data_IF_879862726009
#
_entry.id   IF_879862726009
#
_cell.length_a   1.000
_cell.length_b   1.000
_cell.length_c   1.000
_cell.angle_alpha   90.00
_cell.angle_beta   90.00
_cell.angle_gamma   90.00
#
_symmetry.space_group_name_H-M   'P 1'
#
loop_
_entity.id
_entity.type
_entity.pdbx_description
1 polymer ?
#
# COMPACT_ATOMS: atom_id res chain seq x y z
N UNK A 1 9.58 -11.15 -20.47
CA UNK A 1 8.11 -11.40 -20.51
C UNK A 1 7.15 -10.80 -21.69
N UNK A 2 7.29 -9.96 -22.14
CA UNK A 2 6.77 -9.57 -24.30
C UNK A 2 7.90 -10.69 -24.84
N UNK A 3 9.03 -10.62 -24.57
CA UNK A 3 9.43 -11.67 -25.72
C UNK A 3 9.35 -12.93 -25.36
N UNK A 4 9.11 -13.28 -24.37
CA UNK A 4 8.42 -14.67 -24.13
C UNK A 4 7.15 -15.53 -24.56
N UNK A 5 6.07 -13.81 -24.04
CA UNK A 5 5.43 -14.93 -25.33
C UNK A 5 5.08 -14.14 -26.90
N UNK A 6 5.92 -13.62 -26.81
CA UNK A 6 6.23 -13.61 -28.55
C UNK A 6 6.71 -15.06 -29.27
N UNK A 7 7.57 -15.47 -28.26
CA UNK A 7 8.33 -16.88 -28.69
C UNK A 7 7.78 -17.62 -28.46
N UNK A 8 6.17 -17.65 -28.08
CA UNK A 8 5.30 -18.86 -27.36
C UNK A 8 5.67 -19.50 -26.16
N UNK A 9 6.59 -19.22 -25.24
CA UNK A 9 7.45 -19.80 -24.20
C UNK A 9 6.04 -19.57 -23.03
N UNK A 10 5.49 -18.63 -22.89
CA UNK A 10 4.24 -18.38 -22.52
C UNK A 10 3.12 -18.10 -23.25
N UNK A 11 1.99 -18.57 -22.09
CA UNK A 11 0.82 -18.55 -22.94
C UNK A 11 -0.27 -16.88 -22.49
N UNK A 12 0.24 -16.52 -21.20
CA UNK A 12 -0.32 -15.42 -20.52
C UNK A 12 0.48 -14.63 -19.71
N UNK A 13 0.49 -13.45 -19.31
CA UNK A 13 1.20 -12.74 -18.39
C UNK A 13 0.09 -12.04 -17.69
N UNK A 14 0.21 -12.42 -16.04
CA UNK A 14 -0.45 -11.56 -15.68
C UNK A 14 0.56 -10.86 -14.12
N UNK A 15 -0.49 -9.77 -14.21
CA UNK A 15 0.25 -8.65 -13.13
C UNK A 15 -0.39 -8.85 -11.53
N UNK A 16 0.31 -9.09 -10.51
CA UNK A 16 -0.80 -8.91 -9.42
C UNK A 16 0.52 -7.54 -8.70
N UNK A 17 -0.65 -6.90 -8.22
CA UNK A 17 -0.27 -5.70 -7.73
C UNK A 17 -1.32 -5.26 -7.13
N UNK A 18 -1.07 -3.92 -6.07
CA UNK A 18 -1.80 -3.27 -5.18
C UNK A 18 -2.57 -2.04 -6.06
N UNK A 19 -3.87 -2.00 -6.25
CA UNK A 19 -4.08 -1.12 -6.88
C UNK A 19 -4.93 0.21 -5.71
N UNK A 20 -4.33 1.28 -5.89
CA UNK A 20 -4.22 2.28 -4.95
C UNK A 20 -5.79 3.25 -5.22
N UNK A 21 -7.15 2.82 -4.47
CA UNK A 21 -8.52 3.16 -4.43
C UNK A 21 -8.01 4.68 -3.49
N UNK A 22 -8.10 4.67 -2.91
CA UNK A 22 -7.83 5.70 -1.63
C UNK A 22 -6.84 5.70 -0.47
N UNK A 23 -6.63 6.18 0.46
CA UNK A 23 -5.23 6.24 1.02
C UNK A 23 -5.70 5.51 2.41
N UNK A 24 -7.14 4.97 2.72
CA UNK A 24 -7.72 4.12 3.73
C UNK A 24 -7.81 2.30 2.81
N UNK A 25 -8.10 2.70 1.67
CA UNK A 25 -8.65 1.52 1.30
C UNK A 25 -7.35 1.02 -0.22
N UNK A 26 -6.63 -0.19 -0.22
CA UNK A 26 -6.06 -0.57 -1.11
C UNK A 26 -6.35 -1.82 -0.97
N UNK A 27 -6.30 -2.81 -2.53
CA UNK A 27 -6.79 -3.73 -2.74
C UNK A 27 -5.67 -4.57 -3.72
N UNK A 28 -5.68 -5.88 -3.28
CA UNK A 28 -4.74 -7.07 -4.33
C UNK A 28 -5.39 -7.06 -5.48
N UNK A 29 -5.13 -7.13 -6.56
CA UNK A 29 -6.01 -6.93 -7.65
C UNK A 29 -4.59 -7.85 -9.08
N UNK A 30 -5.46 -8.80 -9.47
CA UNK A 30 -4.67 -9.85 -11.02
C UNK A 30 -5.45 -9.21 -12.02
N UNK A 31 -4.59 -8.06 -12.63
CA UNK A 31 -4.49 -7.55 -14.01
C UNK A 31 -3.67 -8.39 -15.22
N UNK A 32 -4.82 -8.65 -16.14
CA UNK A 32 -4.06 -10.03 -16.92
C UNK A 32 -3.72 -8.68 -18.32
N UNK A 33 -2.20 -8.61 -18.24
CA UNK A 33 -1.52 -8.23 -18.90
C UNK A 33 -1.43 -8.34 -20.49
N UNK A 34 -1.02 -9.53 -20.84
CA UNK A 34 -1.28 -10.47 -21.94
C UNK A 34 -1.73 -11.32 -22.25
N UNK A 35 -2.64 -11.93 -23.57
CA UNK A 35 -2.46 -11.41 -24.41
C UNK A 35 -3.62 -9.81 -24.06
N UNK A 36 -3.20 -8.71 -24.56
CA UNK A 36 -4.26 -7.46 -24.18
C UNK A 36 -5.32 -7.63 -25.35
N UNK A 37 -6.83 -6.63 -24.76
CA UNK A 37 -7.93 -6.52 -25.25
C UNK A 37 -8.55 -7.85 -24.84
N UNK A 38 -8.61 -7.86 -24.10
CA UNK A 38 -9.84 -9.22 -23.35
C UNK A 38 -10.54 -8.49 -22.42
N UNK A 39 -10.69 -7.56 -22.32
CA UNK A 39 -12.01 -6.46 -21.92
C UNK A 39 -12.19 -5.46 -22.86
N UNK A 40 -13.12 -5.23 -23.53
CA UNK A 40 -14.08 -4.56 -24.36
C UNK A 40 -14.19 -2.78 -23.17
N UNK A 41 -13.45 -2.13 -23.70
CA UNK A 41 -13.32 -1.24 -22.74
C UNK A 41 -14.10 -0.02 -23.39
N UNK A 42 -14.56 0.17 -24.74
CA UNK A 42 -15.80 0.95 -25.26
C UNK A 42 -16.62 0.52 -26.03
N UNK A 43 -18.00 0.45 -25.66
CA UNK A 43 -18.74 0.05 -26.91
C UNK A 43 -18.90 0.54 -27.99
N UNK A 44 -19.06 -0.12 -29.39
CA UNK A 44 -18.75 0.33 -30.45
C UNK A 44 -19.81 0.87 -30.97
N UNK A 45 -20.87 1.22 -30.42
CA UNK A 45 -21.92 2.24 -30.94
C UNK A 45 -21.50 3.56 -30.33
N UNK A 46 -20.46 4.14 -29.44
CA UNK A 46 -20.24 5.22 -29.08
C UNK A 46 -19.11 5.75 -29.65
N UNK A 47 -18.05 4.99 -30.71
CA UNK A 47 -17.75 5.61 -31.85
C UNK A 47 -17.67 6.56 -33.00
N UNK A 48 -16.88 7.50 -32.46
CA UNK A 48 -17.89 8.48 -33.50
C UNK A 48 -17.42 7.83 -34.87
N UNK A 49 -18.31 8.49 -35.82
CA UNK A 49 -18.08 8.06 -37.68
C UNK A 49 -16.32 8.76 -37.84
N UNK A 50 -16.39 9.80 -37.28
CA UNK A 50 -14.90 10.61 -37.59
C UNK A 50 -14.13 10.17 -37.69
N UNK A 51 -13.56 8.98 -36.53
CA UNK A 51 -12.48 7.91 -36.68
C UNK A 51 -12.74 6.89 -37.17
N UNK A 52 -13.54 6.62 -37.82
CA UNK A 52 -13.92 5.49 -39.39
C UNK A 52 -13.23 6.12 -40.31
N UNK A 53 -13.07 7.23 -40.87
CA UNK A 53 -12.59 8.16 -41.42
C UNK A 53 -11.01 8.66 -41.56
N UNK A 54 -10.17 7.97 -40.31
CA UNK A 54 -9.23 8.48 -40.35
C UNK A 54 -8.34 7.84 -41.19
N UNK A 55 -7.22 8.49 -41.75
CA UNK A 55 -6.26 7.89 -42.10
C UNK A 55 -4.83 7.66 -41.46
N UNK A 56 -4.43 6.26 -41.79
CA UNK A 56 -3.56 5.77 -41.11
C UNK A 56 -1.85 5.62 -41.72
N UNK A 57 -0.98 5.98 -41.50
CA UNK A 57 0.56 6.01 -41.63
C UNK A 57 1.36 5.59 -41.11
N UNK A 58 2.09 4.84 -41.23
CA UNK A 58 2.60 4.18 -42.82
C UNK A 58 1.71 3.48 -43.13
N UNK A 59 0.69 2.46 -41.94
CA UNK A 59 -0.27 1.22 -42.45
C UNK A 59 -0.92 1.30 -41.05
N UNK A 60 -2.63 1.02 -41.20
CA UNK A 60 -3.09 0.16 -39.60
C UNK A 60 -2.06 -0.98 -39.06
N UNK A 61 -1.53 -2.03 -39.71
CA UNK A 61 -0.89 -2.91 -38.66
C UNK A 61 0.02 -2.60 -37.78
N UNK A 62 1.10 -1.86 -39.06
CA UNK A 62 2.79 -1.22 -38.04
C UNK A 62 2.07 -0.22 -36.88
N UNK A 63 1.07 0.90 -37.31
CA UNK A 63 0.31 1.99 -36.00
C UNK A 63 -0.11 0.95 -35.00
N UNK A 64 -1.20 -0.01 -34.85
CA UNK A 64 -1.50 -0.60 -33.98
C UNK A 64 -0.32 -1.27 -33.04
N UNK A 65 0.49 -2.22 -33.88
CA UNK A 65 2.32 -2.67 -33.13
C UNK A 65 2.54 -1.85 -31.91
N UNK A 66 3.06 -0.37 -32.70
CA UNK A 66 3.72 0.63 -32.10
C UNK A 66 2.77 1.27 -30.73
N UNK A 67 1.81 0.80 -31.14
CA UNK A 67 0.75 1.55 -29.33
C UNK A 67 0.33 0.21 -28.86
N UNK A 68 0.24 -0.75 -29.27
CA UNK A 68 0.22 -2.13 -28.47
C UNK A 68 1.49 -2.18 -27.65
N UNK A 69 2.66 -2.14 -27.94
CA UNK A 69 3.90 -2.16 -27.12
C UNK A 69 3.56 -0.73 -26.28
N UNK A 70 3.31 0.64 -26.69
CA UNK A 70 3.48 1.72 -25.50
C UNK A 70 2.30 1.60 -24.71
N UNK A 71 1.00 0.81 -25.20
CA UNK A 71 -0.32 0.86 -24.00
C UNK A 71 0.70 -0.01 -22.78
N UNK A 72 1.34 -1.61 -23.49
CA UNK A 72 1.95 -2.51 -22.45
C UNK A 72 2.35 -1.79 -21.37
N UNK A 73 3.57 -0.98 -21.82
CA UNK A 73 4.59 0.11 -20.95
C UNK A 73 3.61 1.04 -20.24
N UNK A 74 2.68 1.71 -20.70
CA UNK A 74 1.68 2.57 -20.01
C UNK A 74 1.19 1.95 -18.47
N UNK A 75 0.48 0.55 -19.22
CA UNK A 75 -0.44 -0.19 -17.92
C UNK A 75 0.44 -0.36 -17.03
N UNK A 76 1.78 -1.16 -17.07
CA UNK A 76 2.82 -1.33 -16.21
C UNK A 76 3.16 -0.38 -15.50
N UNK A 77 3.66 0.91 -16.05
CA UNK A 77 3.64 2.35 -15.58
C UNK A 77 2.81 2.19 -14.29
N UNK A 78 1.89 2.61 -14.77
CA UNK A 78 0.57 2.48 -14.06
C UNK A 78 0.32 2.03 -12.66
N UNK A 79 0.33 0.44 -12.79
CA UNK A 79 -0.18 -0.40 -11.50
C UNK A 79 1.71 -0.45 -11.34
N UNK A 80 2.76 0.47 -11.41
CA UNK A 80 3.96 0.50 -10.33
C UNK A 80 3.72 1.67 -9.70
N UNK A 81 2.84 2.36 -10.14
CA UNK A 81 2.39 3.85 -9.45
C UNK A 81 1.65 3.36 -8.37
N UNK A 82 0.60 2.59 -8.78
CA UNK A 82 -0.77 2.16 -7.95
C UNK A 82 -0.09 1.80 -6.35
N UNK A 83 0.91 0.54 -7.07
CA UNK A 83 1.51 -0.30 -6.07
C UNK A 83 2.64 0.97 -5.30
N UNK A 84 3.24 1.71 -5.54
CA UNK A 84 4.06 2.55 -4.63
C UNK A 84 3.28 3.47 -4.00
N UNK A 85 1.70 3.86 -3.90
CA UNK A 85 1.12 5.07 -3.66
C UNK A 85 0.82 4.20 -2.60
N UNK A 86 -0.15 3.08 -3.12
CA UNK A 86 -0.38 2.07 -2.12
C UNK A 86 0.65 1.71 -0.84
N UNK A 87 1.65 0.99 -0.84
CA UNK A 87 2.38 0.78 -0.44
C UNK A 87 3.01 1.97 1.16
N UNK A 88 2.90 3.19 0.30
CA UNK A 88 3.43 4.57 0.89
C UNK A 88 2.00 4.58 2.40
N UNK A 89 1.29 4.81 1.32
CA UNK A 89 0.10 4.92 2.34
C UNK A 89 -0.33 3.74 3.24
N UNK A 90 -0.56 2.49 3.13
CA UNK A 90 -0.02 1.75 4.13
C UNK A 90 0.88 1.65 5.37
N UNK A 91 2.32 2.17 4.72
CA UNK A 91 3.14 2.08 5.60
C UNK A 91 2.99 3.97 6.71
N UNK A 92 2.48 4.57 5.99
CA UNK A 92 2.07 5.62 6.71
C UNK A 92 0.73 5.76 8.14
N UNK A 93 -0.18 4.61 7.36
CA UNK A 93 -1.12 4.11 8.73
C UNK A 93 -0.01 3.34 9.93
N UNK A 94 0.20 2.43 9.49
CA UNK A 94 0.79 1.71 9.89
C UNK A 94 1.99 2.43 11.25
N UNK A 95 2.63 3.08 10.50
CA UNK A 95 3.70 4.11 11.24
C UNK A 95 2.78 4.43 12.79
N UNK A 96 1.46 5.51 12.27
CA UNK A 96 0.27 6.14 12.48
C UNK A 96 0.19 5.41 14.05
N UNK A 97 -0.23 4.04 13.74
CA UNK A 97 -1.41 3.30 14.58
C UNK A 97 -0.07 3.04 15.71
N UNK A 98 1.54 2.67 14.79
CA UNK A 98 2.56 2.49 16.17
C UNK A 98 3.03 3.51 16.85
N UNK A 99 2.34 4.52 16.28
CA UNK A 99 2.69 6.36 17.13
C UNK A 99 2.16 6.02 18.55
N UNK A 100 0.56 6.23 17.79
CA UNK A 100 -0.46 6.28 19.04
C UNK A 100 -0.76 4.92 20.08
N UNK A 101 -0.39 3.75 19.51
CA UNK A 101 0.02 2.69 20.59
C UNK A 101 1.17 3.09 21.83
N UNK A 102 1.78 3.54 20.89
CA UNK A 102 3.31 3.62 21.38
C UNK A 102 2.82 4.75 22.82
N UNK A 103 2.23 5.80 22.32
CA UNK A 103 1.92 6.98 23.59
C UNK A 103 0.58 6.20 24.55
N UNK A 104 0.20 5.51 24.33
CA UNK A 104 -0.95 4.72 24.96
C UNK A 104 -0.20 4.19 26.39
N UNK A 105 0.98 3.60 26.07
CA UNK A 105 1.93 2.73 26.63
C UNK A 105 2.75 3.60 27.34
N UNK A 106 2.92 4.85 27.06
CA UNK A 106 3.94 5.60 28.01
C UNK A 106 3.57 6.38 29.11
N UNK A 107 2.06 6.69 28.93
CA UNK A 107 1.20 7.18 29.60
C UNK A 107 0.34 5.93 30.80
N UNK A 108 0.57 4.75 30.09
CA UNK A 108 0.16 3.71 31.24
C UNK A 108 1.69 3.37 31.93
N UNK A 109 2.59 3.00 31.81
CA UNK A 109 3.99 3.31 31.98
C UNK A 109 4.15 4.50 32.82
N UNK A 110 4.16 5.95 32.33
CA UNK A 110 4.06 7.12 33.70
C UNK A 110 3.21 6.70 34.66
N UNK A 111 2.31 6.40 34.54
CA UNK A 111 1.45 6.04 35.91
C UNK A 111 1.53 5.00 36.57
N UNK A 112 2.04 4.04 35.92
CA UNK A 112 2.74 2.74 36.92
C UNK A 112 3.87 3.13 37.66
N UNK A 113 4.75 3.57 37.00
CA UNK A 113 5.99 4.43 37.38
C UNK A 113 5.59 5.27 38.55
N UNK A 114 4.84 6.40 38.47
CA UNK A 114 4.51 7.62 39.47
C UNK A 114 3.84 6.72 40.66
N UNK A 115 3.04 4.95 40.76
CA UNK A 115 2.40 4.50 41.91
C UNK A 115 3.54 3.46 42.67
N UNK A 116 4.81 3.20 41.57
CA UNK A 116 5.85 2.71 42.58
C UNK A 116 6.61 3.50 43.02
N UNK A 117 6.59 4.58 42.46
CA UNK A 117 7.30 5.63 43.18
C UNK A 117 7.00 6.23 45.22
N UNK A 118 5.44 6.78 44.62
CA UNK A 118 5.01 6.76 45.85
C UNK A 118 4.72 5.70 46.53
N UNK A 119 4.49 4.36 46.11
CA UNK A 119 5.05 2.97 47.08
C UNK A 119 5.86 2.83 47.72
N UNK A 120 7.01 3.04 47.03
CA UNK A 120 8.60 3.24 47.29
C UNK A 120 8.76 4.52 48.72
N UNK A 121 8.04 5.83 48.84
CA UNK A 121 8.46 6.65 49.31
C UNK A 121 7.36 6.31 50.44
N UNK A 122 6.78 5.67 50.51
CA UNK A 122 5.78 5.70 51.95
C UNK A 122 6.66 4.08 52.61
N UNK A 123 6.78 3.64 51.83
CA UNK A 123 7.70 2.18 52.24
C UNK A 123 9.12 2.77 53.25
N UNK A 124 9.72 3.54 52.63
CA UNK A 124 10.64 4.15 53.09
C UNK A 124 10.27 5.28 54.38
N UNK A 125 9.50 5.96 54.29
CA UNK A 125 8.58 6.20 55.87
C UNK A 125 8.52 5.72 56.77
N UNK A 126 7.81 4.21 56.41
CA UNK A 126 7.26 3.34 57.06
C UNK A 126 8.30 2.76 58.01
N UNK A 127 9.81 2.59 57.25
CA UNK A 127 10.53 2.03 57.88
C UNK A 127 11.10 2.92 59.16
N UNK A 128 11.25 4.11 58.16
CA UNK A 128 11.90 5.15 59.53
C UNK A 128 11.29 5.53 60.70
N UNK A 129 9.89 5.39 60.60
CA UNK A 129 8.95 5.44 61.84
C UNK A 129 9.02 4.60 62.61
N UNK A 130 8.72 3.30 61.70
CA UNK A 130 9.01 1.62 63.03
C UNK A 130 10.42 1.41 63.47
N UNK A 131 11.72 2.07 62.46
CA UNK A 131 12.84 2.10 63.16
C UNK A 131 13.03 2.76 64.52
N UNK A 132 12.25 4.05 64.35
CA UNK A 132 12.81 4.97 65.37
C UNK A 132 11.77 4.91 66.68
N UNK A 133 10.44 3.80 66.39
CA UNK A 133 9.65 3.44 67.79
C UNK A 133 10.78 2.68 68.42
N UNK A 134 11.12 1.20 67.31
CA UNK A 134 11.97 0.66 68.00
C UNK A 134 13.29 0.95 69.05
N UNK A 135 13.81 2.06 68.88
CA UNK A 135 14.65 2.79 69.73
C UNK A 135 14.02 3.52 71.06
N UNK A 136 12.96 3.77 70.90
CA UNK A 136 12.31 4.41 72.46
C UNK A 136 11.81 3.27 73.02
N UNK A 137 11.58 2.07 72.96
CA UNK A 137 11.59 0.77 74.32
C UNK A 137 12.88 -0.01 74.48
#
# INVERSE_FOLDING_TARGET
>A
AVNMFENGEVDAVTLVYTRFVNSMVQTAELDRLLPAGTKILVDPSEVSNTISDAKYEPSIPEVLDAVAYRLVGARLLQALLDARASEHSMRMMAMKNATDNASDLVDDLTLAMNKARQGAITQELAEISGGVEAMEQ
#
